data_IF_811689903190
#
_entry.id   IF_811689903190
#
_cell.length_a   1.000
_cell.length_b   1.000
_cell.length_c   1.000
_cell.angle_alpha   90.00
_cell.angle_beta   90.00
_cell.angle_gamma   90.00
#
_symmetry.space_group_name_H-M   'P 1'
#
loop_
_entity.id
_entity.type
_entity.pdbx_description
1 polymer ?
#
# COMPACT_ATOMS: atom_id res chain seq x y z
N UNK A 1 -21.00 -16.92 55.41
CA UNK A 1 -21.83 -16.45 54.32
C UNK A 1 -21.08 -15.77 52.96
N UNK A 2 -21.35 -16.54 52.51
CA UNK A 2 -21.24 -16.19 50.41
C UNK A 2 -21.75 -15.19 49.78
N UNK A 3 -21.20 -14.49 48.99
CA UNK A 3 -21.54 -13.61 47.82
C UNK A 3 -21.47 -13.58 46.27
N UNK A 4 -21.83 -14.95 46.35
CA UNK A 4 -21.91 -15.06 45.19
C UNK A 4 -23.55 -14.58 44.63
N UNK A 5 -23.74 -13.78 44.49
CA UNK A 5 -25.58 -13.83 43.97
C UNK A 5 -25.40 -11.95 43.77
N UNK A 6 -25.63 -12.07 42.26
CA UNK A 6 -26.64 -10.92 41.51
C UNK A 6 -26.80 -11.21 39.71
N UNK A 7 -27.28 -12.22 39.71
CA UNK A 7 -27.59 -12.49 38.05
C UNK A 7 -29.09 -11.60 38.29
N UNK A 8 -29.24 -10.49 37.35
CA UNK A 8 -30.96 -10.38 37.22
C UNK A 8 -30.73 -8.99 35.60
N UNK A 9 -30.99 -9.72 35.05
CA UNK A 9 -31.77 -9.17 34.13
C UNK A 9 -31.34 -9.80 32.74
N UNK A 10 -32.03 -10.61 32.24
CA UNK A 10 -32.22 -11.26 30.91
C UNK A 10 -33.58 -11.52 29.99
N UNK A 11 -33.92 -10.92 29.72
CA UNK A 11 -35.03 -11.30 28.78
C UNK A 11 -35.56 -12.64 28.43
N UNK A 12 -36.43 -13.35 28.57
CA UNK A 12 -36.37 -15.08 28.88
C UNK A 12 -36.38 -15.17 27.00
N UNK A 13 -35.69 -15.95 25.82
CA UNK A 13 -35.95 -16.03 24.73
C UNK A 13 -35.12 -16.08 23.72
N UNK A 14 -34.12 -15.59 23.99
CA UNK A 14 -32.20 -15.92 22.53
C UNK A 14 -31.77 -16.83 23.52
N UNK A 15 -32.10 -18.10 22.22
CA UNK A 15 -31.17 -19.32 22.64
C UNK A 15 -29.55 -18.62 22.46
N UNK A 16 -28.99 -19.31 23.30
CA UNK A 16 -26.98 -18.87 23.09
C UNK A 16 -26.73 -18.84 21.74
N UNK A 17 -26.57 -18.15 20.54
CA UNK A 17 -25.65 -18.10 20.29
C UNK A 17 -24.23 -18.47 20.77
N UNK A 18 -23.95 -20.56 20.55
CA UNK A 18 -22.71 -20.80 20.64
C UNK A 18 -21.35 -20.49 19.90
N UNK A 19 -21.18 -19.04 20.26
CA UNK A 19 -19.87 -19.00 19.51
C UNK A 19 -19.38 -19.80 19.35
N UNK A 20 -19.46 -20.88 18.29
CA UNK A 20 -18.29 -21.48 18.02
C UNK A 20 -16.84 -20.82 17.39
N UNK A 21 -16.42 -20.46 18.26
CA UNK A 21 -15.16 -20.61 18.06
C UNK A 21 -14.13 -21.44 17.08
N UNK A 22 -14.76 -21.54 15.71
CA UNK A 22 -13.74 -21.85 14.69
C UNK A 22 -12.52 -22.21 15.07
N UNK A 23 -12.15 -23.32 15.67
CA UNK A 23 -10.68 -23.79 15.89
C UNK A 23 -10.16 -23.75 14.41
N UNK A 24 -10.09 -22.61 14.33
CA UNK A 24 -9.53 -22.03 12.93
C UNK A 24 -7.81 -22.76 12.90
N UNK A 25 -7.70 -23.74 11.96
CA UNK A 25 -5.99 -23.84 12.00
C UNK A 25 -5.37 -22.98 12.09
N UNK A 26 -4.14 -23.51 12.87
CA UNK A 26 -3.22 -22.66 13.07
C UNK A 26 -2.27 -22.18 12.51
N UNK A 27 -2.31 -21.30 11.12
CA UNK A 27 -1.92 -20.68 10.03
C UNK A 27 -2.33 -19.31 10.36
N UNK A 28 -1.38 -18.25 10.19
CA UNK A 28 -1.26 -16.98 10.44
C UNK A 28 -2.44 -16.44 9.35
N UNK A 29 -2.71 -15.10 9.65
CA UNK A 29 -3.74 -14.63 8.46
C UNK A 29 -2.30 -13.65 7.37
N UNK A 30 -2.86 -13.08 6.53
CA UNK A 30 -2.27 -12.64 5.44
C UNK A 30 -1.57 -11.74 5.52
N UNK A 31 -2.74 -11.01 6.73
CA UNK A 31 -1.61 -9.24 7.33
C UNK A 31 -0.63 -9.30 8.06
N UNK A 32 -0.81 -10.62 8.96
CA UNK A 32 0.16 -11.06 9.59
C UNK A 32 1.58 -11.23 9.31
N UNK A 33 1.47 -12.33 8.17
CA UNK A 33 2.65 -12.21 7.34
C UNK A 33 3.62 -11.54 6.72
N UNK A 34 1.99 -10.44 6.22
CA UNK A 34 2.84 -8.87 5.76
C UNK A 34 3.37 -8.30 6.76
N UNK A 35 2.72 -7.87 8.31
CA UNK A 35 3.52 -7.31 9.28
C UNK A 35 4.83 -8.22 9.56
N UNK A 36 4.50 -9.26 9.90
CA UNK A 36 6.25 -10.08 10.07
C UNK A 36 7.33 -9.91 8.70
N UNK A 37 7.14 -10.28 7.72
CA UNK A 37 7.88 -9.42 6.11
C UNK A 37 8.73 -8.08 6.92
N UNK A 38 7.72 -7.12 6.64
CA UNK A 38 8.25 -6.00 7.29
C UNK A 38 9.03 -5.91 7.89
N UNK A 39 8.65 -6.46 9.43
CA UNK A 39 9.68 -6.11 10.17
C UNK A 39 11.38 -7.19 9.86
N UNK A 40 10.83 -8.70 9.51
CA UNK A 40 12.03 -8.94 9.36
C UNK A 40 13.00 -8.58 8.08
N UNK A 41 12.51 -8.04 7.21
CA UNK A 41 13.08 -7.22 6.12
C UNK A 41 13.77 -6.06 6.34
N UNK A 42 13.46 -5.42 7.43
CA UNK A 42 13.72 -3.77 8.23
C UNK A 42 15.02 -4.69 9.37
N UNK A 43 14.80 -5.46 9.93
CA UNK A 43 15.92 -6.18 10.77
C UNK A 43 17.11 -7.09 10.26
N UNK A 44 16.58 -7.89 9.43
CA UNK A 44 18.00 -8.71 8.37
C UNK A 44 18.49 -7.41 7.35
N UNK A 45 18.05 -6.16 7.45
CA UNK A 45 18.75 -4.92 6.27
C UNK A 45 19.80 -3.97 7.46
N UNK A 46 18.60 -4.20 8.65
CA UNK A 46 20.07 -3.96 9.96
C UNK A 46 21.52 -4.23 10.19
N UNK A 47 21.31 -5.31 9.58
CA UNK A 47 22.48 -6.05 9.72
C UNK A 47 24.08 -5.59 8.51
N UNK A 48 23.50 -5.39 7.69
CA UNK A 48 24.55 -5.38 6.52
C UNK A 48 24.87 -3.67 6.77
N UNK A 49 26.09 -3.90 6.26
CA UNK A 49 26.97 -2.45 5.90
C UNK A 49 25.65 -1.20 5.08
N UNK A 50 25.95 0.26 5.14
CA UNK A 50 25.69 1.13 4.08
C UNK A 50 26.27 1.15 3.02
N UNK A 51 25.57 1.63 1.84
CA UNK A 51 26.04 1.64 0.36
C UNK A 51 25.92 2.97 -0.27
N UNK A 52 26.30 3.50 -1.36
CA UNK A 52 26.07 4.45 -1.65
C UNK A 52 24.58 4.00 -2.52
N UNK A 53 23.77 5.04 -2.89
CA UNK A 53 22.59 5.20 -4.07
C UNK A 53 22.77 6.79 -4.02
N UNK A 54 23.03 6.98 -5.50
CA UNK A 54 22.76 8.29 -6.72
C UNK A 54 21.27 8.43 -7.03
N UNK A 55 20.90 9.76 -6.22
CA UNK A 55 19.68 9.77 -6.72
C UNK A 55 18.92 10.46 -8.43
N UNK A 56 20.16 10.29 -8.79
CA UNK A 56 20.44 10.59 -10.73
C UNK A 56 21.05 12.26 -10.94
N UNK A 57 21.00 13.45 -9.76
CA UNK A 57 21.20 14.67 -10.13
C UNK A 57 22.47 14.59 -9.59
N UNK A 58 23.39 15.55 -10.63
CA UNK A 58 25.34 15.54 -10.50
C UNK A 58 24.95 17.29 -10.76
N UNK A 59 26.06 17.72 -9.74
CA UNK A 59 26.16 18.67 -9.82
C UNK A 59 28.02 19.08 -10.59
N UNK A 60 28.17 19.60 -11.26
CA UNK A 60 29.17 19.51 -12.20
C UNK A 60 29.79 20.92 -11.80
N UNK A 61 31.01 20.70 -11.96
CA UNK A 61 31.79 22.67 -11.30
C UNK A 61 32.14 23.19 -12.77
N UNK A 62 32.00 24.15 -13.21
CA UNK A 62 32.10 25.06 -14.29
C UNK A 62 33.39 25.69 -14.29
N UNK A 63 34.59 25.24 -14.49
CA UNK A 63 35.90 25.89 -14.42
C UNK A 63 36.20 27.06 -15.06
N UNK A 64 34.83 27.65 -15.99
CA UNK A 64 35.65 28.76 -16.58
C UNK A 64 34.20 29.69 -16.03
N UNK A 65 33.77 30.10 -15.08
CA UNK A 65 32.56 30.36 -14.51
C UNK A 65 32.50 30.18 -12.78
N UNK A 66 33.40 29.49 -12.52
CA UNK A 66 33.71 28.77 -11.15
C UNK A 66 32.15 28.79 -10.16
N UNK A 67 31.29 28.13 -11.00
CA UNK A 67 30.17 27.81 -10.15
C UNK A 67 29.49 26.88 -10.80
N UNK A 68 28.82 26.14 -9.80
CA UNK A 68 28.10 24.49 -10.11
C UNK A 68 27.20 24.76 -10.44
N UNK A 69 26.79 23.62 -11.66
CA UNK A 69 25.96 23.74 -12.36
C UNK A 69 25.19 22.32 -12.27
N UNK A 70 23.79 22.11 -12.24
CA UNK A 70 22.94 20.79 -11.89
C UNK A 70 22.81 20.20 -13.27
N UNK A 71 22.86 19.17 -13.23
CA UNK A 71 23.03 17.84 -14.59
C UNK A 71 21.55 17.08 -14.06
N UNK A 72 20.79 16.77 -14.83
CA UNK A 72 19.73 15.56 -14.47
C UNK A 72 20.06 14.26 -15.10
N UNK A 73 20.13 13.36 -14.73
CA UNK A 73 20.02 11.88 -15.47
C UNK A 73 18.96 11.58 -15.55
N UNK A 74 19.24 11.16 -17.76
CA UNK A 74 17.76 10.76 -18.39
C UNK A 74 17.22 9.86 -17.56
N UNK A 75 16.03 9.66 -17.15
CA UNK A 75 15.51 8.23 -16.61
C UNK A 75 15.19 7.16 -17.20
N UNK A 76 15.22 7.53 -18.73
CA UNK A 76 14.89 6.34 -19.83
C UNK A 76 15.92 5.86 -20.10
N UNK A 77 17.55 6.39 -19.81
CA UNK A 77 18.54 5.82 -20.36
C UNK A 77 18.92 4.86 -19.70
N UNK A 78 19.55 3.53 -20.65
CA UNK A 78 19.92 2.41 -19.66
C UNK A 78 21.25 1.95 -19.49
N UNK A 79 21.06 1.96 -18.31
CA UNK A 79 23.19 1.60 -17.91
C UNK A 79 23.24 2.64 -16.60
N UNK A 80 24.61 3.37 -16.96
CA UNK A 80 24.72 4.47 -15.83
C UNK A 80 24.64 5.69 -16.34
N UNK A 81 24.72 6.73 -15.54
CA UNK A 81 24.24 8.16 -16.15
C UNK A 81 25.57 8.92 -16.08
N UNK A 82 26.41 8.40 -15.49
CA UNK A 82 27.79 8.94 -15.31
C UNK A 82 28.66 8.73 -16.78
N UNK A 83 29.39 9.61 -17.17
CA UNK A 83 30.88 8.87 -18.23
C UNK A 83 31.12 7.86 -17.32
N UNK A 84 31.97 7.09 -18.32
CA UNK A 84 33.00 6.15 -17.95
C UNK A 84 34.23 6.35 -17.36
N UNK A 85 34.61 7.44 -17.75
CA UNK A 85 35.93 7.59 -16.99
C UNK A 85 35.83 8.42 -15.81
N UNK A 86 34.61 8.43 -15.16
CA UNK A 86 34.27 8.54 -13.93
C UNK A 86 33.96 7.71 -12.73
N UNK A 87 34.57 7.70 -11.64
CA UNK A 87 35.06 6.69 -10.28
C UNK A 87 34.07 7.12 -9.16
N UNK A 88 33.26 6.74 -8.83
CA UNK A 88 32.74 6.91 -7.45
C UNK A 88 33.65 6.88 -6.46
N UNK A 89 33.76 8.12 -5.81
CA UNK A 89 34.79 7.94 -4.47
C UNK A 89 34.67 7.12 -3.23
N UNK A 90 33.29 6.76 -3.14
CA UNK A 90 32.69 5.90 -2.43
C UNK A 90 32.73 6.84 -1.02
N UNK A 91 33.10 7.79 -0.53
CA UNK A 91 33.25 8.51 0.93
C UNK A 91 31.96 9.83 0.44
N UNK A 92 30.87 9.74 1.23
CA UNK A 92 29.91 10.65 1.62
C UNK A 92 30.95 11.86 1.49
N UNK A 93 30.23 12.98 0.99
CA UNK A 93 31.30 14.49 1.13
C UNK A 93 29.24 15.21 1.77
N UNK A 94 29.75 16.24 2.43
CA UNK A 94 28.73 17.87 2.18
C UNK A 94 29.60 19.15 2.03
N UNK A 95 29.37 19.35 0.96
CA UNK A 95 30.48 20.25 0.25
C UNK A 95 29.23 21.36 0.52
N UNK A 96 30.07 22.66 0.22
CA UNK A 96 29.47 23.91 0.03
C UNK A 96 29.41 24.50 -1.26
N UNK A 97 28.45 24.64 -1.66
CA UNK A 97 28.11 25.35 -3.04
C UNK A 97 27.62 26.65 -3.37
N UNK A 98 28.45 27.54 -4.33
CA UNK A 98 27.84 28.64 -5.00
C UNK A 98 26.87 28.46 -6.32
N UNK A 99 25.97 28.60 -6.07
CA UNK A 99 24.79 28.10 -7.23
C UNK A 99 24.20 29.32 -7.85
N UNK A 100 24.03 29.32 -8.92
CA UNK A 100 24.18 30.99 -9.70
C UNK A 100 23.06 30.76 -10.52
N UNK A 101 21.88 31.26 -9.99
CA UNK A 101 20.66 31.46 -11.30
C UNK A 101 20.63 32.56 -11.72
N UNK A 102 20.69 32.76 -13.06
CA UNK A 102 20.64 34.12 -13.73
C UNK A 102 21.40 35.16 -12.88
N UNK A 103 20.93 36.14 -12.23
CA UNK A 103 21.91 37.21 -11.42
C UNK A 103 22.06 37.10 -10.06
N UNK A 104 21.09 35.68 -9.22
CA UNK A 104 21.41 35.88 -8.08
C UNK A 104 22.31 34.72 -7.72
N UNK A 105 23.21 35.08 -6.65
CA UNK A 105 24.10 33.30 -6.05
C UNK A 105 23.32 32.92 -4.98
N UNK A 106 23.11 31.85 -4.44
CA UNK A 106 23.16 30.99 -3.42
C UNK A 106 23.89 30.62 -2.81
N UNK A 107 24.17 30.26 -1.43
CA UNK A 107 24.85 28.98 -0.90
C UNK A 107 23.94 28.17 -0.76
N UNK A 108 24.54 26.89 -1.40
CA UNK A 108 24.04 25.64 -1.09
C UNK A 108 24.43 24.74 -0.73
N UNK A 109 24.24 23.43 0.81
CA UNK A 109 25.08 22.40 1.55
C UNK A 109 24.87 21.26 0.43
N UNK A 110 25.41 21.04 -0.77
CA UNK A 110 25.13 19.32 -0.92
C UNK A 110 25.79 18.06 -0.49
N UNK A 111 24.88 17.67 0.01
CA UNK A 111 25.13 16.00 0.40
C UNK A 111 25.65 14.76 -0.66
N UNK A 112 26.56 14.27 -0.93
CA UNK A 112 26.60 13.60 -2.08
C UNK A 112 28.21 12.97 -2.19
N UNK A 113 28.45 12.02 -3.09
CA UNK A 113 29.92 11.19 -3.47
C UNK A 113 30.63 12.05 -4.80
N UNK A 114 31.86 12.26 -4.48
CA UNK A 114 32.46 13.09 -5.37
C UNK A 114 32.91 11.75 -6.54
N UNK A 115 32.98 12.31 -7.74
CA UNK A 115 33.05 11.52 -8.91
C UNK A 115 34.44 12.13 -9.49
N UNK A 116 35.37 11.11 -9.23
CA UNK A 116 37.01 11.42 -9.45
C UNK A 116 37.17 10.55 -10.99
N UNK A 117 37.96 11.82 -11.84
CA UNK A 117 38.27 11.18 -13.13
C UNK A 117 39.28 10.45 -13.11
N UNK A 118 39.86 9.68 -14.01
CA UNK A 118 41.39 9.16 -14.23
C UNK A 118 42.61 9.72 -13.50
N UNK A 119 42.89 11.01 -13.15
CA UNK A 119 43.83 11.54 -12.55
C UNK A 119 43.46 11.87 -11.48
N UNK A 120 42.63 11.87 -10.60
CA UNK A 120 42.12 11.79 -9.17
C UNK A 120 41.45 13.09 -8.62
N UNK A 121 41.11 13.91 -10.14
CA UNK A 121 40.46 15.17 -9.59
C UNK A 121 39.03 15.07 -9.50
N UNK A 122 38.01 15.56 -8.32
CA UNK A 122 37.18 15.59 -8.60
C UNK A 122 36.53 16.85 -9.56
N UNK A 123 35.81 15.67 -10.34
CA UNK A 123 35.36 16.31 -11.96
C UNK A 123 33.43 16.54 -11.31
N UNK A 124 32.96 16.36 -10.39
CA UNK A 124 31.43 16.48 -10.58
C UNK A 124 31.15 15.82 -9.22
N UNK A 125 29.41 16.16 -7.80
CA UNK A 125 29.56 15.88 -6.71
C UNK A 125 27.86 14.63 -7.30
N UNK A 126 27.95 13.49 -7.19
CA UNK A 126 27.07 12.89 -7.61
C UNK A 126 25.58 12.84 -6.42
N UNK A 127 24.86 13.72 -6.06
CA UNK A 127 23.79 13.54 -5.23
C UNK A 127 23.48 12.29 -4.89
N UNK A 128 23.35 12.36 -3.62
CA UNK A 128 22.63 11.10 -3.50
C UNK A 128 22.28 10.67 -1.49
N UNK A 129 22.16 9.30 -1.17
CA UNK A 129 22.26 8.80 0.00
C UNK A 129 22.92 7.61 0.71
N UNK A 130 23.28 7.33 1.88
CA UNK A 130 23.83 6.22 2.06
C UNK A 130 22.72 4.95 2.51
N UNK A 131 22.57 3.83 1.81
CA UNK A 131 21.23 3.63 2.19
C UNK A 131 21.53 1.31 2.33
N UNK A 132 21.05 0.85 2.84
CA UNK A 132 21.52 -0.37 3.33
C UNK A 132 21.12 -1.23 2.27
N UNK A 133 21.76 -2.55 1.66
CA UNK A 133 21.74 -3.15 0.35
C UNK A 133 20.60 -3.71 0.36
N UNK A 134 19.32 -4.00 1.00
CA UNK A 134 17.86 -4.32 0.79
C UNK A 134 17.55 -3.50 -0.26
N UNK A 135 17.75 -2.20 0.92
CA UNK A 135 16.92 -1.28 0.29
C UNK A 135 17.31 -0.68 -1.05
N UNK A 136 18.56 -0.72 -1.36
CA UNK A 136 19.27 -0.94 -2.73
C UNK A 136 18.40 -1.34 -3.76
N UNK A 137 18.61 -2.80 -3.39
CA UNK A 137 17.75 -3.52 -4.57
C UNK A 137 16.47 -3.68 -5.07
N UNK A 138 15.23 -3.32 -3.77
CA UNK A 138 14.68 -3.29 -3.80
C UNK A 138 13.25 -1.78 -3.67
N UNK A 139 13.97 -0.56 -3.26
CA UNK A 139 13.05 0.74 -3.21
C UNK A 139 13.06 1.05 -4.64
N UNK A 140 11.89 1.74 -4.99
CA UNK A 140 11.28 2.38 -6.49
C UNK A 140 11.81 3.52 -6.54
N UNK A 141 12.16 3.75 -8.23
CA UNK A 141 12.31 4.97 -8.62
C UNK A 141 11.98 4.91 -9.93
N UNK A 142 11.80 6.06 -10.26
CA UNK A 142 11.40 6.21 -12.18
C UNK A 142 12.17 5.43 -12.63
N UNK A 143 13.74 6.39 -12.11
CA UNK A 143 14.95 5.84 -13.01
C UNK A 143 15.44 3.91 -13.69
N UNK A 144 15.66 3.66 -12.05
CA UNK A 144 15.41 1.92 -12.19
C UNK A 144 14.53 1.44 -12.80
N UNK A 145 13.23 1.64 -12.34
CA UNK A 145 12.27 1.23 -13.79
C UNK A 145 11.79 1.22 -14.72
N UNK A 146 11.96 2.84 -15.14
CA UNK A 146 12.04 2.93 -16.88
C UNK A 146 13.35 2.74 -17.24
N UNK A 147 14.77 3.33 -16.86
CA UNK A 147 15.41 3.06 -17.77
C UNK A 147 16.50 2.18 -17.27
N UNK A 148 16.42 1.03 -15.63
CA UNK A 148 17.07 0.00 -16.22
C UNK A 148 16.09 -1.43 -15.84
N UNK A 149 15.01 -0.99 -16.47
CA UNK A 149 13.35 -1.99 -16.27
C UNK A 149 13.75 -3.44 -15.19
N UNK A 150 13.62 -2.71 -14.09
CA UNK A 150 13.84 -3.49 -12.70
C UNK A 150 12.29 -3.24 -12.10
N UNK A 151 11.65 -3.88 -12.53
CA UNK A 151 9.96 -3.85 -12.88
C UNK A 151 9.76 -4.31 -11.12
N UNK A 152 10.61 -6.03 -10.79
CA UNK A 152 10.46 -6.26 -9.18
C UNK A 152 10.28 -4.98 -8.26
N UNK A 153 10.68 -4.18 -8.47
CA UNK A 153 10.61 -2.59 -7.30
C UNK A 153 9.39 -2.10 -7.54
N UNK A 154 8.78 -2.52 -8.65
CA UNK A 154 6.51 -1.81 -8.45
C UNK A 154 6.28 -2.90 -7.00
N UNK A 155 7.19 -3.68 -6.25
CA UNK A 155 6.49 -4.98 -5.30
C UNK A 155 7.57 -4.57 -4.19
N UNK A 156 8.95 -4.81 -4.40
CA UNK A 156 9.95 -4.70 -3.50
C UNK A 156 9.82 -3.31 -2.50
N UNK A 157 9.79 -1.94 -3.13
CA UNK A 157 9.82 -1.00 -2.28
C UNK A 157 8.24 -1.13 -1.12
N UNK A 158 7.58 -2.16 -1.28
CA UNK A 158 6.19 -2.06 0.16
C UNK A 158 7.05 -2.23 1.21
N UNK A 159 8.02 -3.10 1.45
CA UNK A 159 8.57 -3.57 2.13
C UNK A 159 9.57 -3.30 3.06
N UNK A 160 10.40 -2.09 2.62
CA UNK A 160 11.39 -1.30 2.96
C UNK A 160 10.79 -0.53 3.70
N UNK A 161 11.26 0.17 5.13
CA UNK A 161 11.13 1.61 5.74
C UNK A 161 12.69 1.88 6.27
N UNK A 162 12.34 3.43 6.43
CA UNK A 162 13.82 4.55 6.16
C UNK A 162 13.73 4.34 7.69
N UNK A 163 13.02 4.05 8.55
CA UNK A 163 13.58 4.15 9.98
C UNK A 163 13.04 3.14 10.95
N UNK A 164 12.92 3.40 12.44
CA UNK A 164 12.07 2.68 13.30
C UNK A 164 10.31 3.05 13.45
N UNK A 165 10.23 4.77 13.28
CA UNK A 165 8.87 5.43 13.23
C UNK A 165 8.30 5.03 12.02
N UNK A 166 8.77 4.81 11.00
CA UNK A 166 8.09 4.44 9.71
C UNK A 166 7.59 3.36 9.69
N UNK A 167 8.56 2.19 10.16
CA UNK A 167 8.19 0.82 10.35
C UNK A 167 6.62 0.61 10.89
N UNK A 168 7.23 1.35 12.44
CA UNK A 168 6.16 1.45 13.56
C UNK A 168 4.39 1.61 13.21
N UNK A 169 4.79 2.96 12.49
CA UNK A 169 3.08 3.16 12.26
C UNK A 169 2.63 2.61 10.79
N UNK A 170 3.24 2.18 10.00
CA UNK A 170 2.83 1.40 9.06
C UNK A 170 2.34 0.19 9.73
N UNK A 171 3.19 -0.83 10.81
CA UNK A 171 2.71 -1.81 11.14
C UNK A 171 1.32 -1.68 11.90
N UNK A 172 1.25 -0.46 12.88
CA UNK A 172 0.35 0.06 13.56
C UNK A 172 -1.17 0.01 12.34
N UNK A 173 -0.86 0.77 11.61
CA UNK A 173 -2.14 0.78 10.42
C UNK A 173 -2.28 -0.69 10.09
N UNK A 174 -1.72 -0.86 9.31
CA UNK A 174 -2.08 -3.28 9.38
C UNK A 174 -2.48 -3.35 10.56
N UNK A 175 -1.75 -3.35 11.58
CA UNK A 175 -2.28 -4.10 12.62
C UNK A 175 -3.78 -3.99 13.01
N UNK A 176 -4.22 -2.49 13.13
CA UNK A 176 -5.32 -1.98 13.75
C UNK A 176 -6.74 -2.15 12.29
N UNK A 177 -6.25 -1.92 11.10
CA UNK A 177 -7.29 -2.02 10.01
C UNK A 177 -7.17 -2.88 8.70
N UNK A 178 -6.16 -3.31 9.24
CA UNK A 178 -5.66 -4.80 7.85
C UNK A 178 -6.46 -5.87 8.15
N UNK A 179 -7.06 -6.57 9.65
CA UNK A 179 -7.86 -7.60 9.83
C UNK A 179 -9.45 -7.48 9.28
N UNK A 180 -10.23 -5.91 9.19
CA UNK A 180 -11.19 -5.26 9.00
C UNK A 180 -11.32 -5.68 7.52
N UNK A 181 -10.24 -5.60 6.89
CA UNK A 181 -10.32 -5.60 5.49
C UNK A 181 -9.99 -7.25 4.64
N UNK A 182 -9.12 -7.54 5.38
CA UNK A 182 -8.76 -9.24 4.54
C UNK A 182 -9.85 -10.02 5.47
N UNK A 183 -10.87 -9.45 6.86
CA UNK A 183 -12.15 -10.45 6.79
C UNK A 183 -13.17 -10.09 5.75
N UNK A 184 -13.43 -8.74 5.29
CA UNK A 184 -14.12 -9.08 3.84
C UNK A 184 -13.94 -9.25 2.70
N UNK A 185 -12.52 -9.10 2.65
CA UNK A 185 -12.21 -9.71 1.29
C UNK A 185 -11.54 -11.01 1.07
N UNK A 186 -11.55 -11.75 2.21
CA UNK A 186 -10.81 -13.34 2.44
C UNK A 186 -9.17 -13.05 1.74
N UNK A 187 -8.25 -13.77 2.86
CA UNK A 187 -6.82 -13.65 2.72
C UNK A 187 -6.44 -13.53 0.92
N UNK A 188 -6.42 -14.59 0.04
CA UNK A 188 -5.82 -14.42 -1.18
C UNK A 188 -6.30 -12.89 -2.01
N UNK A 189 -7.51 -12.51 -1.98
CA UNK A 189 -7.46 -10.93 -2.59
C UNK A 189 -7.06 -9.66 -1.47
N UNK A 190 -7.39 -9.88 -0.07
CA UNK A 190 -6.71 -8.91 0.48
C UNK A 190 -5.19 -8.98 -0.16
N UNK A 191 -4.13 -9.88 -0.08
CA UNK A 191 -3.16 -9.84 -0.55
C UNK A 191 -2.58 -8.87 -1.97
N UNK A 192 -3.95 -9.14 -2.83
CA UNK A 192 -3.88 -8.76 -4.36
C UNK A 192 -3.99 -7.38 -4.06
N UNK A 193 -5.37 -7.17 -3.07
CA UNK A 193 -5.33 -5.33 -2.70
C UNK A 193 -4.40 -5.09 -2.11
N UNK A 194 -3.63 -5.33 -1.31
CA UNK A 194 -2.53 -4.61 -0.54
C UNK A 194 -1.19 -3.75 -1.42
N UNK A 195 -0.75 -5.17 -2.52
CA UNK A 195 0.31 -5.41 -3.45
C UNK A 195 -0.41 -4.02 -4.25
N UNK A 196 -1.59 -4.12 -4.80
CA UNK A 196 -1.66 -3.39 -6.08
C UNK A 196 -2.23 -1.93 -5.52
N UNK A 197 -2.26 -2.14 -4.25
CA UNK A 197 -2.62 -0.68 -3.74
C UNK A 197 -1.27 0.34 -4.13
N UNK A 198 0.02 -0.82 -3.52
CA UNK A 198 1.27 0.00 -3.22
C UNK A 198 1.47 -0.20 -4.64
N UNK A 199 1.64 -0.78 -5.56
CA UNK A 199 1.64 -0.57 -7.59
C UNK A 199 0.90 0.98 -7.59
N UNK A 200 -0.49 0.97 -7.38
CA UNK A 200 -0.71 2.29 -8.23
C UNK A 200 -0.53 3.54 -7.34
N UNK A 201 -0.14 3.63 -5.90
CA UNK A 201 1.43 4.50 -5.49
C UNK A 201 2.52 4.54 -6.64
N UNK A 202 3.14 3.94 -6.57
CA UNK A 202 4.32 3.67 -7.37
C UNK A 202 4.14 4.90 -8.52
N UNK A 203 3.01 4.07 -9.17
CA UNK A 203 2.36 4.43 -10.44
C UNK A 203 1.92 5.71 -10.77
N UNK A 204 1.54 6.65 -9.66
CA UNK A 204 1.05 7.92 -9.22
C UNK A 204 2.00 8.53 -9.42
N UNK A 205 3.48 8.19 -8.33
CA UNK A 205 5.11 8.75 -8.13
C UNK A 205 5.60 9.09 -9.61
N UNK A 206 5.62 7.71 -10.43
CA UNK A 206 5.77 7.40 -11.29
C UNK A 206 5.49 8.82 -12.25
N UNK A 207 4.42 8.56 -12.76
CA UNK A 207 3.73 9.72 -13.82
C UNK A 207 4.37 11.06 -12.93
N UNK A 208 3.40 11.81 -11.65
CA UNK A 208 4.13 12.86 -11.45
C UNK A 208 5.46 13.64 -11.71
N UNK A 209 6.53 12.33 -11.23
CA UNK A 209 8.20 12.87 -11.30
C UNK A 209 8.34 12.62 -12.67
N UNK A 210 8.09 11.67 -13.69
CA UNK A 210 8.10 11.72 -14.95
C UNK A 210 7.65 12.93 -15.71
N UNK A 211 6.38 13.88 -15.45
CA UNK A 211 5.94 14.62 -15.42
C UNK A 211 6.53 15.76 -15.07
N UNK A 212 7.20 15.94 -13.90
CA UNK A 212 7.98 16.95 -13.60
C UNK A 212 9.53 17.15 -14.44
N UNK A 213 9.70 15.75 -14.39
CA UNK A 213 11.25 15.96 -15.33
C UNK A 213 10.69 16.14 -17.32
N UNK A 214 9.27 15.90 -17.28
CA UNK A 214 9.37 16.87 -19.00
C UNK A 214 9.06 17.65 -19.00
N UNK A 215 8.22 18.64 -17.71
CA UNK A 215 8.29 19.86 -17.61
C UNK A 215 9.20 20.85 -17.51
N UNK A 216 10.72 20.49 -16.45
CA UNK A 216 11.52 21.16 -16.85
C UNK A 216 12.34 20.56 -17.42
N UNK A 217 13.09 19.84 -17.55
CA UNK A 217 14.02 19.36 -18.69
C UNK A 217 13.49 19.76 -20.15
N UNK A 218 12.86 18.76 -20.03
CA UNK A 218 12.43 19.01 -21.77
C UNK A 218 11.61 20.08 -22.63
N UNK A 219 10.86 20.69 -21.61
CA UNK A 219 10.10 21.57 -21.96
C UNK A 219 10.33 23.11 -21.57
N UNK A 220 11.09 23.03 -20.61
CA UNK A 220 11.80 24.32 -19.97
C UNK A 220 10.21 25.17 -19.04
N UNK A 221 9.41 24.98 -18.62
CA UNK A 221 8.35 25.20 -18.14
C UNK A 221 8.42 25.29 -16.54
N UNK A 222 9.42 25.08 -16.33
CA UNK A 222 9.73 25.08 -14.40
C UNK A 222 8.94 24.49 -14.12
N UNK A 223 8.71 24.95 -12.51
CA UNK A 223 7.80 24.26 -11.47
C UNK A 223 6.33 24.17 -12.11
N UNK A 224 5.42 22.92 -12.12
CA UNK A 224 4.57 23.17 -11.87
C UNK A 224 3.59 22.52 -10.52
N UNK A 225 2.46 23.15 -10.32
CA UNK A 225 2.07 22.43 -9.25
C UNK A 225 1.21 21.22 -8.99
N UNK A 226 1.87 20.33 -8.10
CA UNK A 226 1.31 19.08 -8.12
C UNK A 226 2.78 18.16 -8.71
N UNK A 227 3.13 18.46 -10.07
CA UNK A 227 4.47 17.70 -10.42
C UNK A 227 5.62 17.57 -9.24
N UNK A 228 6.29 16.42 -9.18
CA UNK A 228 7.30 15.95 -8.43
C UNK A 228 8.21 16.96 -9.56
N UNK A 229 9.27 17.92 -8.96
CA UNK A 229 10.25 18.55 -9.50
C UNK A 229 11.59 17.83 -8.40
N UNK A 230 11.88 16.42 -8.47
CA UNK A 230 12.87 15.43 -8.01
C UNK A 230 13.68 14.93 -8.66
N UNK A 231 15.07 14.43 -8.59
CA UNK A 231 15.92 13.50 -9.28
C UNK A 231 14.87 12.53 -9.61
N UNK A 232 14.95 11.73 -10.84
CA UNK A 232 13.85 10.68 -10.72
C UNK A 232 14.84 8.78 -10.09
N UNK A 233 15.81 9.29 -9.98
CA UNK A 233 16.39 8.47 -9.23
C UNK A 233 16.41 8.61 -7.80
N UNK A 234 15.58 9.46 -7.39
CA UNK A 234 15.26 9.37 -5.93
C UNK A 234 13.90 8.81 -5.42
N UNK A 235 14.84 7.48 -3.95
CA UNK A 235 14.47 6.30 -3.65
C UNK A 235 12.61 6.75 -3.12
N UNK A 236 11.81 5.60 -3.42
CA UNK A 236 10.54 5.76 -2.97
C UNK A 236 10.78 4.25 -2.16
N UNK A 237 9.78 4.28 -0.81
CA UNK A 237 10.57 3.11 0.14
C UNK A 237 8.78 3.23 1.06
N UNK A 238 8.76 2.56 1.52
CA UNK A 238 7.38 2.38 2.59
C UNK A 238 6.63 1.62 1.91
N UNK A 239 5.40 0.97 2.96
CA UNK A 239 4.17 -0.11 3.21
C UNK A 239 3.38 1.07 2.67
N UNK A 240 3.33 1.99 3.00
CA UNK A 240 2.73 2.98 3.53
C UNK A 240 1.28 3.40 2.18
N UNK A 241 1.59 3.33 1.00
CA UNK A 241 0.89 3.30 -0.26
C UNK A 241 -0.14 1.95 0.35
N UNK A 242 0.05 1.20 0.28
CA UNK A 242 -0.88 0.10 0.68
C UNK A 242 -1.52 0.35 2.11
N UNK A 243 -1.10 0.76 3.14
CA UNK A 243 -1.77 0.78 4.31
C UNK A 243 -2.58 2.19 3.98
N UNK A 244 -2.91 3.27 3.38
CA UNK A 244 -3.69 3.91 2.69
C UNK A 244 -4.80 3.48 2.05
N UNK A 245 -4.43 2.32 1.01
CA UNK A 245 -5.58 1.94 0.93
C UNK A 245 -6.05 0.84 2.18
N UNK A 246 -5.61 0.23 2.32
CA UNK A 246 -6.25 -0.52 4.37
C UNK A 246 -7.08 0.98 4.54
N UNK A 247 -6.62 2.12 4.62
CA UNK A 247 -7.64 2.78 5.52
C UNK A 247 -8.70 3.30 4.77
N UNK A 248 -8.54 3.56 3.34
CA UNK A 248 -9.56 4.10 2.64
C UNK A 248 -10.39 2.59 2.15
N UNK A 249 -10.46 1.34 2.48
CA UNK A 249 -11.19 0.34 2.53
C UNK A 249 -12.10 0.07 3.61
N UNK A 250 -11.29 0.52 4.88
CA UNK A 250 -11.28 0.43 6.51
C UNK A 250 -12.85 1.57 6.56
N UNK A 251 -12.54 2.85 6.07
CA UNK A 251 -13.17 4.29 6.05
C UNK A 251 -14.59 3.96 5.50
N UNK A 252 -14.69 2.79 4.11
CA UNK A 252 -16.02 2.34 3.19
C UNK A 252 -16.45 1.54 4.06
N UNK A 253 -16.09 0.80 4.60
CA UNK A 253 -16.49 -0.33 5.30
C UNK A 253 -17.42 -0.53 6.48
N UNK A 254 -16.43 0.69 7.52
CA UNK A 254 -16.88 0.92 8.73
C UNK A 254 -16.61 2.48 8.88
N UNK A 255 -16.89 3.33 8.16
CA UNK A 255 -17.27 5.01 8.16
C UNK A 255 -16.88 5.50 9.53
N UNK A 256 -18.14 5.18 10.71
CA UNK A 256 -18.74 5.58 11.67
C UNK A 256 -17.85 4.89 12.90
N UNK A 257 -17.00 3.88 12.66
CA UNK A 257 -15.81 3.44 13.33
C UNK A 257 -15.20 4.32 14.08
N UNK A 258 -15.44 4.65 15.46
CA UNK A 258 -14.16 5.45 16.60
C UNK A 258 -12.97 4.71 16.67
N UNK A 259 -12.39 5.89 16.12
CA UNK A 259 -10.19 5.25 16.12
C UNK A 259 -9.82 6.38 17.28
N UNK A 260 -8.58 6.34 17.69
CA UNK A 260 -7.84 7.02 18.33
C UNK A 260 -6.77 7.11 17.84
N UNK A 261 -6.73 8.64 17.26
CA UNK A 261 -5.72 9.31 16.61
C UNK A 261 -4.68 9.52 17.49
N UNK A 262 -2.84 9.17 17.22
CA UNK A 262 -2.25 8.76 18.33
C UNK A 262 -2.95 8.71 20.09
N UNK A 263 -3.55 7.52 19.64
CA UNK A 263 -3.95 6.99 21.14
C UNK A 263 -5.08 8.39 22.01
N UNK A 264 -5.21 9.47 21.57
CA UNK A 264 -5.35 10.37 22.04
C UNK A 264 -6.87 11.09 21.90
N UNK A 265 -7.00 11.12 20.25
CA UNK A 265 -7.83 12.32 19.81
C UNK A 265 -9.08 11.06 18.86
N UNK A 266 -10.12 10.87 20.16
CA UNK A 266 -11.25 10.16 19.18
C UNK A 266 -11.95 10.90 18.42
N UNK A 267 -11.59 9.93 16.98
CA UNK A 267 -12.73 10.67 15.59
C UNK A 267 -12.99 9.24 14.66
N UNK A 268 -13.54 9.53 13.73
CA UNK A 268 -14.31 8.78 13.15
C UNK A 268 -13.35 7.96 11.95
N UNK A 269 -13.42 6.87 11.76
CA UNK A 269 -12.16 6.22 10.78
C UNK A 269 -12.28 6.79 9.69
N UNK A 270 -13.88 7.40 9.00
CA UNK A 270 -13.81 8.14 8.03
C UNK A 270 -13.28 9.84 7.81
N UNK A 271 -13.68 10.37 9.32
CA UNK A 271 -12.71 11.39 9.32
C UNK A 271 -11.17 11.07 9.13
N UNK A 272 -10.71 10.10 10.03
CA UNK A 272 -8.89 9.92 9.51
C UNK A 272 -8.60 9.73 8.55
N UNK A 273 -9.29 8.54 7.49
CA UNK A 273 -8.79 8.46 6.61
C UNK A 273 -8.98 9.33 5.23
N UNK A 274 -9.55 10.24 5.23
CA UNK A 274 -10.19 11.63 4.24
C UNK A 274 -9.33 12.87 4.77
N UNK A 275 -8.72 12.84 6.37
CA UNK A 275 -7.96 13.63 6.61
C UNK A 275 -6.61 13.33 6.01
N UNK A 276 -5.85 12.11 6.28
CA UNK A 276 -4.75 11.61 5.86
C UNK A 276 -4.60 12.76 4.22
N UNK A 277 -5.40 11.52 3.78
CA UNK A 277 -5.83 11.66 2.08
C UNK A 277 -5.63 13.06 1.45
N UNK A 278 -6.03 14.32 2.66
CA UNK A 278 -6.51 15.81 2.56
C UNK A 278 -4.95 16.48 2.41
N UNK A 279 -4.05 16.15 3.52
CA UNK A 279 -2.82 16.34 4.15
C UNK A 279 -2.27 16.20 2.57
N UNK A 280 -2.09 14.57 2.30
CA UNK A 280 -0.95 13.70 0.96
C UNK A 280 -1.39 15.23 -0.21
N UNK A 281 -2.94 15.39 -0.20
CA UNK A 281 -3.00 16.43 -1.48
C UNK A 281 -2.41 17.43 -1.39
N UNK A 282 -2.26 18.23 -0.37
CA UNK A 282 -2.03 19.83 0.10
C UNK A 282 -0.45 19.49 0.10
N UNK A 283 -0.19 18.03 0.78
CA UNK A 283 1.80 17.93 0.62
C UNK A 283 2.41 18.04 -0.85
N UNK A 284 1.56 17.03 -1.81
CA UNK A 284 1.98 17.40 -3.36
C UNK A 284 2.21 18.37 -3.85
N UNK A 285 0.92 19.23 -3.70
CA UNK A 285 0.53 20.48 -4.19
C UNK A 285 1.71 21.80 -4.00
N UNK A 286 1.93 21.78 -2.51
CA UNK A 286 2.88 22.31 -2.52
C UNK A 286 4.60 22.06 -2.39
N UNK A 287 4.37 20.83 -3.03
CA UNK A 287 5.79 20.23 -3.10
C UNK A 287 6.72 20.31 -2.16
N UNK A 288 6.44 19.53 -0.61
CA UNK A 288 6.94 19.42 0.66
C UNK A 288 8.00 18.10 0.45
N UNK A 289 9.05 18.14 1.07
CA UNK A 289 10.36 17.40 1.43
C UNK A 289 9.76 16.25 1.07
N UNK A 290 8.74 15.48 1.65
CA UNK A 290 7.97 14.24 0.94
C UNK A 290 7.08 13.80 0.06
N UNK A 291 6.80 14.95 -0.60
CA UNK A 291 5.88 14.76 -1.55
C UNK A 291 5.45 14.24 -2.60
N UNK A 292 7.21 12.80 -2.97
CA UNK A 292 7.20 11.67 -3.69
C UNK A 292 6.53 10.53 -2.73
N UNK A 293 6.57 10.25 -1.14
CA UNK A 293 5.92 9.62 -0.22
C UNK A 293 4.12 9.88 -0.59
N UNK A 294 3.68 10.83 -0.06
CA UNK A 294 2.61 11.81 -0.67
C UNK A 294 2.09 11.14 -2.08
N UNK A 295 2.31 11.69 -2.79
CA UNK A 295 1.91 10.96 -4.11
C UNK A 295 1.61 9.75 -4.35
N UNK A 296 2.82 8.83 -3.18
CA UNK A 296 2.59 7.32 -3.42
C UNK A 296 0.75 7.21 -2.42
N UNK A 297 1.09 7.81 -1.06
CA UNK A 297 -0.40 7.45 -0.42
C UNK A 297 -1.15 8.14 -1.40
N UNK A 298 -1.94 8.98 -2.21
CA UNK A 298 -2.86 9.21 -3.06
C UNK A 298 -3.23 8.09 -4.26
N UNK A 299 -2.28 7.56 -4.43
CA UNK A 299 -2.54 6.65 -5.41
C UNK A 299 -2.36 5.38 -5.33
N UNK A 300 -2.23 5.05 -3.61
CA UNK A 300 -2.82 3.76 -3.05
C UNK A 300 -4.15 3.81 -2.57
N UNK A 301 -3.81 5.10 -1.66
CA UNK A 301 -5.54 5.68 -1.59
C UNK A 301 -6.66 5.00 -2.48
N UNK A 302 -6.72 5.85 -3.43
CA UNK A 302 -7.20 5.98 -4.46
C UNK A 302 -7.57 4.28 -5.12
N UNK A 303 -6.57 3.72 -5.75
CA UNK A 303 -6.70 2.18 -5.72
C UNK A 303 -7.58 1.55 -4.50
N UNK A 304 -7.32 1.62 -3.50
CA UNK A 304 -7.97 1.02 -2.39
C UNK A 304 -9.50 1.59 -2.14
N UNK A 305 -9.60 2.55 -2.44
CA UNK A 305 -11.07 3.09 -2.83
C UNK A 305 -11.75 2.59 -3.68
N UNK A 306 -11.52 2.47 -5.00
CA UNK A 306 -12.05 1.34 -6.35
C UNK A 306 -12.21 -0.18 -6.19
N UNK A 307 -10.71 -0.72 -5.14
CA UNK A 307 -10.85 -2.68 -5.37
C UNK A 307 -11.85 -2.74 -4.13
N UNK A 308 -11.76 -2.10 -3.05
CA UNK A 308 -13.19 -2.33 -2.13
C UNK A 308 -14.43 -2.23 -2.44
N UNK A 309 -14.65 -1.48 -3.47
CA UNK A 309 -15.97 -1.10 -4.04
C UNK A 309 -16.20 -2.52 -5.38
N UNK A 310 -15.31 -2.88 -5.63
CA UNK A 310 -15.51 -3.66 -7.22
C UNK A 310 -14.65 -4.39 -6.92
N UNK A 311 -14.53 -5.46 -5.04
CA UNK A 311 -14.15 -6.54 -5.31
C UNK A 311 -13.65 -7.72 -6.18
N UNK A 312 -14.77 -7.65 -7.05
CA UNK A 312 -15.12 -8.72 -8.24
C UNK A 312 -13.45 -8.45 -9.17
N UNK A 313 -12.92 -7.14 -9.28
CA UNK A 313 -11.66 -6.83 -9.64
C UNK A 313 -10.43 -7.93 -9.30
N UNK A 314 -10.33 -8.16 -8.12
CA UNK A 314 -9.42 -9.01 -7.52
C UNK A 314 -9.67 -10.47 -7.52
N UNK A 315 -10.44 -10.96 -8.32
CA UNK A 315 -10.72 -12.59 -8.18
C UNK A 315 -9.52 -12.63 -9.53
N UNK A 316 -8.90 -14.06 -9.61
CA UNK A 316 -7.94 -14.85 -9.96
C UNK A 316 -6.77 -14.09 -9.95
N UNK A 317 -6.23 -13.30 -9.48
CA UNK A 317 -5.11 -12.76 -9.48
C UNK A 317 -3.96 -14.01 -9.19
N UNK A 318 -4.34 -14.05 -8.86
CA UNK A 318 -3.11 -15.53 -7.99
C UNK A 318 -3.69 -16.71 -8.12
N UNK A 319 -4.31 -16.83 -9.63
CA UNK A 319 -4.64 -18.09 -10.09
C UNK A 319 -4.01 -18.79 -10.20
N UNK A 320 -2.55 -18.83 -11.41
CA UNK A 320 -1.30 -19.11 -11.90
C UNK A 320 -0.45 -19.28 -10.68
N UNK A 321 -0.89 -19.20 -9.15
CA UNK A 321 0.04 -20.07 -8.11
C UNK A 321 -0.85 -21.11 -7.48
N UNK A 322 -1.32 -21.88 -8.32
CA UNK A 322 -2.58 -22.68 -7.87
C UNK A 322 -4.06 -22.80 -7.17
N UNK A 323 -4.74 -23.36 -8.16
CA UNK A 323 -6.40 -23.10 -7.48
C UNK A 323 -6.93 -23.74 -6.42
N UNK A 324 -6.15 -23.18 -5.15
CA UNK A 324 -6.79 -23.20 -3.79
C UNK A 324 -7.11 -21.87 -3.33
N UNK A 325 -8.32 -21.72 -3.91
CA UNK A 325 -9.16 -20.66 -3.30
C UNK A 325 -9.84 -21.29 -2.74
N UNK A 326 -9.74 -21.62 -1.29
CA UNK A 326 -11.06 -21.94 0.38
C UNK A 326 -11.62 -20.93 0.47
N UNK A 327 -11.79 -19.70 -0.22
CA UNK A 327 -12.61 -17.82 0.14
C UNK A 327 -13.12 -17.73 -1.16
N UNK A 328 -13.51 -18.87 -2.39
CA UNK A 328 -14.45 -18.22 -3.41
C UNK A 328 -15.89 -18.78 -2.53
N UNK A 329 -16.36 -18.73 -1.52
CA UNK A 329 -17.44 -19.02 -1.02
C UNK A 329 -18.70 -18.20 -1.81
N UNK A 330 -17.79 -16.53 -1.69
CA UNK A 330 -19.06 -15.63 -2.43
C UNK A 330 -19.44 -15.54 -4.17
N UNK A 331 -19.27 -16.67 -4.80
CA UNK A 331 -20.08 -17.28 -6.06
C UNK A 331 -20.92 -18.36 -5.20
N UNK A 332 -21.05 -18.48 -4.54
CA UNK A 332 -21.95 -19.56 -3.88
C UNK A 332 -23.93 -18.89 -3.57
N UNK A 333 -23.39 -17.69 -3.87
CA UNK A 333 -24.74 -16.70 -3.98
C UNK A 333 -25.78 -16.35 -4.95
N UNK A 334 -24.93 -16.68 -6.17
CA UNK A 334 -25.55 -16.92 -7.66
C UNK A 334 -25.25 -17.79 -8.53
N UNK A 335 -25.86 -18.57 -8.29
CA UNK A 335 -25.99 -20.11 -8.88
C UNK A 335 -25.84 -21.42 -8.60
N UNK A 336 -26.86 -22.10 -7.46
CA UNK A 336 -27.60 -22.90 -7.41
C UNK A 336 -28.66 -22.82 -6.37
N UNK A 337 -29.97 -23.69 -7.01
CA UNK A 337 -31.49 -23.74 -6.66
C UNK A 337 -32.16 -22.75 -5.91
N UNK A 338 -32.62 -21.60 -6.10
CA UNK A 338 -33.92 -21.33 -6.31
C UNK A 338 -34.75 -22.14 -7.48
N UNK A 339 -35.34 -23.13 -6.98
CA UNK A 339 -37.02 -23.13 -6.83
C UNK A 339 -37.65 -23.87 -5.66
N UNK A 340 -37.00 -24.29 -4.57
CA UNK A 340 -37.24 -25.45 -3.67
C UNK A 340 -37.30 -24.93 -2.55
N UNK A 341 -36.99 -23.38 -1.80
CA UNK A 341 -36.99 -23.37 -0.90
C UNK A 341 -38.18 -22.02 -0.62
N UNK A 342 -38.61 -21.20 -1.55
CA UNK A 342 -39.70 -20.71 -2.03
C UNK A 342 -41.34 -21.75 -2.23
N UNK A 343 -41.06 -22.57 -2.38
CA UNK A 343 -42.05 -23.41 -2.65
C UNK A 343 -42.47 -24.07 -1.30
N UNK A 344 -41.11 -24.96 -0.34
CA UNK A 344 -41.56 -24.93 0.96
C UNK A 344 -42.26 -24.02 1.48
N UNK A 345 -41.82 -21.98 1.44
CA UNK A 345 -42.62 -21.61 2.29
C UNK A 345 -44.51 -20.65 2.09
N UNK A 346 -44.42 -21.48 0.58
CA UNK A 346 -45.69 -21.49 -0.47
C UNK A 346 -46.47 -22.29 0.30
N UNK A 347 -46.01 -23.26 0.62
CA UNK A 347 -46.64 -24.86 1.17
C UNK A 347 -47.15 -24.88 2.27
N UNK A 348 -46.35 -24.30 3.19
CA UNK A 348 -46.65 -23.56 4.80
C UNK A 348 -47.93 -22.59 4.76
N UNK A 349 -47.76 -21.34 3.87
CA UNK A 349 -48.11 -20.94 3.67
C UNK A 349 -49.88 -21.13 3.28
N UNK A 350 -49.80 -21.72 2.71
CA UNK A 350 -51.08 -22.58 2.13
C UNK A 350 -51.94 -23.67 3.26
N UNK A 351 -50.96 -24.52 3.86
CA UNK A 351 -51.11 -25.06 4.87
C UNK A 351 -51.90 -23.56 6.13
N UNK A 352 -51.05 -22.67 6.43
CA UNK A 352 -51.93 -21.44 7.11
C UNK A 352 -53.25 -21.56 6.91
N UNK A 353 -53.41 -21.05 5.46
CA UNK A 353 -55.07 -20.72 5.56
C UNK A 353 -56.04 -21.72 5.14
N UNK A 354 -55.48 -23.01 4.54
CA UNK A 354 -56.43 -23.98 3.63
C UNK A 354 -56.38 -25.98 4.58
N UNK A 355 -55.40 -25.45 5.57
CA UNK A 355 -55.33 -26.77 6.22
C UNK A 355 -54.22 -27.77 5.62
N UNK A 356 -54.00 -28.61 6.48
CA UNK A 356 -52.42 -29.77 5.91
C UNK A 356 -53.73 -30.91 4.76
N UNK A 357 -54.93 -30.93 5.11
CA UNK A 357 -55.52 -31.92 3.70
C UNK A 357 -55.88 -30.59 3.00
N UNK A 358 -55.40 -30.06 2.63
CA UNK A 358 -54.72 -28.92 1.05
C UNK A 358 -54.04 -29.42 0.13
N UNK A 359 -53.12 -30.38 0.78
CA UNK A 359 -51.56 -30.46 0.28
C UNK A 359 -52.03 -31.57 -0.89
N UNK A 360 -51.58 -31.86 -2.12
CA UNK A 360 -51.24 -32.38 -2.94
C UNK A 360 -49.78 -33.13 -2.95
N UNK A 361 -49.76 -34.51 -3.15
CA UNK A 361 -49.01 -35.63 -3.29
C UNK A 361 -47.67 -35.19 -3.14
N UNK A 362 -47.52 -34.18 -3.89
CA UNK A 362 -46.11 -33.64 -4.48
C UNK A 362 -45.96 -32.79 -3.47
N UNK A 363 -46.55 -31.82 -2.98
CA UNK A 363 -46.34 -30.90 -1.96
C UNK A 363 -46.10 -31.39 -0.46
N UNK A 364 -46.48 -32.68 -0.48
CA UNK A 364 -46.28 -33.19 0.93
C UNK A 364 -44.95 -34.32 0.84
N UNK A 365 -44.34 -34.45 -0.36
CA UNK A 365 -43.08 -34.75 -0.34
C UNK A 365 -42.10 -33.94 -0.57
N UNK A 366 -42.58 -32.69 -0.69
CA UNK A 366 -41.45 -31.61 -0.75
C UNK A 366 -41.35 -31.16 0.76
N UNK A 367 -42.43 -31.41 1.65
CA UNK A 367 -41.94 -31.12 3.18
C UNK A 367 -41.60 -32.55 4.01
N UNK A 368 -41.82 -33.14 3.72
CA UNK A 368 -40.86 -35.03 3.98
C UNK A 368 -39.56 -34.54 3.91
N UNK A 369 -39.25 -34.18 2.40
CA UNK A 369 -37.41 -34.04 2.34
C UNK A 369 -37.22 -32.79 2.89
N UNK A 370 -38.17 -31.56 3.46
CA UNK A 370 -37.52 -30.78 3.95
C UNK A 370 -37.07 -31.47 5.71
N UNK A 371 -38.09 -31.58 6.17
CA UNK A 371 -38.60 -32.00 7.35
C UNK A 371 -37.11 -33.07 8.04
N UNK A 372 -36.67 -34.25 6.83
CA UNK A 372 -35.62 -34.71 7.70
C UNK A 372 -33.89 -34.06 6.95
N UNK A 373 -34.01 -32.94 6.72
CA UNK A 373 -32.66 -32.27 6.53
C UNK A 373 -32.43 -31.55 7.73
N UNK A 374 -33.55 -30.82 8.65
CA UNK A 374 -33.40 -30.11 9.33
C UNK A 374 -33.00 -31.23 10.45
N UNK A 375 -33.43 -32.37 10.60
CA UNK A 375 -33.35 -32.79 11.78
C UNK A 375 -31.88 -33.50 11.59
N UNK A 376 -31.12 -33.24 10.36
CA UNK A 376 -29.86 -33.69 10.26
C UNK A 376 -28.39 -32.84 10.44
N UNK A 377 -29.12 -31.37 10.60
CA UNK A 377 -27.88 -30.10 10.92
C UNK A 377 -28.13 -29.70 12.29
#
# INVERSE_FOLDING_TARGET
>A
MGLHDRDYARPQGMHPYEGSMARGSGRWSVNTWLIVICVAVFVLDGFFGRVPLETGLYWVHDPGKGAWTVEVADPTQFGRDRPEALSLSGRWVEEKVLVQDGNEASEEVIGGFPLIDENGNVAAIAQGSLVRPIEKWFHFSTRQVLGNAQVWRLVGFQFLHANLYHLLFNMIGLFFFGPLVERYLGGKRYLAFYLLCGIFGALLYLVLNLGGYISTEILGLGSVPGLLVNATGTPLIGASAGVFGVLMAGAYLAPQARVLLFFVIPMRLSTLAYGLVGISIASVLINTRNAGGEAAHLGGAAAGWWFIRNPGSLHGIFDFAGKVDPTSRHFAVRGRSKPRIDSVDKILDKISREGLQSLTRKEKKILEEASRRDDAS
#
